data_IF_129083568754
#
_entry.id   IF_129083568754
#
_cell.length_a   1.000
_cell.length_b   1.000
_cell.length_c   1.000
_cell.angle_alpha   90.00
_cell.angle_beta   90.00
_cell.angle_gamma   90.00
#
_symmetry.space_group_name_H-M   'P 1'
#
loop_
_entity.id
_entity.type
_entity.pdbx_description
1 polymer ?
#
# COMPACT_ATOMS: atom_id res chain seq x y z
N UNK A 1 70.16 5.82 8.36
CA UNK A 1 68.84 6.35 8.43
C UNK A 1 68.63 6.68 6.82
N UNK A 2 67.26 6.02 6.11
CA UNK A 2 66.82 6.46 4.81
C UNK A 2 65.18 6.46 5.46
N UNK A 3 64.84 7.99 4.64
CA UNK A 3 63.33 7.81 5.21
C UNK A 3 62.88 7.87 3.84
N UNK A 4 61.93 7.07 3.89
CA UNK A 4 60.89 6.43 2.85
C UNK A 4 59.23 7.81 2.67
N UNK A 5 59.58 8.25 2.35
CA UNK A 5 58.13 9.41 1.43
C UNK A 5 57.51 8.31 0.91
N UNK A 6 55.80 8.50 1.33
CA UNK A 6 54.71 7.94 1.00
C UNK A 6 54.31 8.85 0.15
N UNK A 7 54.42 8.82 -1.35
CA UNK A 7 53.39 9.18 -2.67
C UNK A 7 52.11 8.85 -2.05
N UNK A 8 51.28 9.69 -1.93
CA UNK A 8 49.64 9.94 -2.09
C UNK A 8 49.09 10.06 -3.42
N UNK A 9 48.40 9.28 -3.75
CA UNK A 9 47.96 9.31 -5.40
C UNK A 9 46.47 9.59 -5.37
N UNK A 10 46.66 11.10 -5.41
CA UNK A 10 45.25 11.69 -5.81
C UNK A 10 44.65 11.03 -7.07
N UNK A 11 43.38 10.06 -6.66
CA UNK A 11 42.67 9.64 -7.68
C UNK A 11 41.57 10.69 -8.06
N UNK A 12 42.03 11.67 -8.94
CA UNK A 12 40.57 12.79 -9.31
C UNK A 12 39.34 12.24 -10.28
N UNK A 13 38.46 11.71 -9.82
CA UNK A 13 37.64 11.17 -10.55
C UNK A 13 37.23 12.87 -10.87
N UNK A 14 36.67 12.91 -12.79
CA UNK A 14 36.54 13.84 -13.43
C UNK A 14 34.94 12.84 -14.11
N UNK A 15 33.56 13.52 -13.35
CA UNK A 15 32.66 13.26 -13.56
C UNK A 15 32.63 13.36 -15.17
N UNK A 16 32.55 13.08 -15.87
CA UNK A 16 31.92 13.25 -17.50
C UNK A 16 30.14 13.56 -17.99
N UNK A 17 30.14 14.63 -18.60
CA UNK A 17 28.40 15.23 -18.88
C UNK A 17 27.11 14.37 -18.64
N UNK A 18 26.36 14.41 -17.81
CA UNK A 18 25.18 14.05 -18.15
C UNK A 18 24.48 14.26 -19.40
N UNK A 19 24.81 13.07 -19.83
CA UNK A 19 24.29 12.57 -21.19
C UNK A 19 22.65 12.46 -20.29
N UNK A 20 21.41 12.80 -21.09
CA UNK A 20 20.12 13.53 -20.77
C UNK A 20 19.85 11.68 -19.91
N UNK A 21 20.47 11.38 -18.97
CA UNK A 21 20.13 10.04 -18.31
C UNK A 21 18.37 10.40 -18.37
N UNK A 22 18.15 9.09 -18.71
CA UNK A 22 16.38 8.47 -18.59
C UNK A 22 16.02 8.51 -17.39
N UNK A 23 15.23 8.54 -17.15
CA UNK A 23 14.43 9.05 -15.67
C UNK A 23 14.17 7.57 -15.27
N UNK A 24 15.20 7.38 -14.02
CA UNK A 24 14.89 5.73 -13.36
C UNK A 24 13.37 5.24 -13.82
N UNK A 25 12.80 4.10 -13.72
CA UNK A 25 11.73 3.51 -13.64
C UNK A 25 10.85 3.43 -12.77
N UNK A 26 9.81 3.91 -12.70
CA UNK A 26 9.44 3.97 -11.50
C UNK A 26 7.67 3.85 -11.42
N UNK A 27 6.52 3.16 -10.81
CA UNK A 27 5.49 2.86 -11.03
C UNK A 27 4.76 3.73 -9.85
N UNK A 28 4.23 4.41 -10.20
CA UNK A 28 3.31 5.59 -9.62
C UNK A 28 1.25 5.68 -9.63
N UNK A 29 0.64 5.63 -8.29
CA UNK A 29 -0.45 5.92 -8.67
C UNK A 29 -1.07 6.93 -9.49
N UNK A 30 -2.06 6.83 -10.66
CA UNK A 30 -2.52 8.28 -11.00
C UNK A 30 -2.93 9.89 -10.15
N UNK A 31 -2.62 10.18 -10.39
CA UNK A 31 -3.04 11.82 -9.07
C UNK A 31 -3.83 11.43 -9.14
N UNK A 32 -5.10 11.44 -9.82
CA UNK A 32 -6.58 11.54 -9.48
C UNK A 32 -7.41 10.26 -8.29
N UNK A 33 -6.89 9.57 -8.02
CA UNK A 33 -6.49 8.49 -6.67
C UNK A 33 -6.44 9.59 -5.53
N UNK A 34 -5.66 10.48 -5.34
CA UNK A 34 -5.56 11.38 -4.32
C UNK A 34 -6.75 12.93 -4.73
N UNK A 35 -7.89 12.59 -5.23
CA UNK A 35 -8.10 14.12 -5.67
C UNK A 35 -10.02 13.82 -5.49
N UNK A 36 -10.38 12.96 -4.87
CA UNK A 36 -11.93 12.82 -4.17
C UNK A 36 -12.05 13.39 -2.65
N UNK A 37 -11.37 14.88 -3.07
CA UNK A 37 -12.26 16.17 -2.12
C UNK A 37 -13.52 16.45 -2.34
N UNK A 38 -14.55 15.48 -1.86
CA UNK A 38 -15.78 15.73 -1.95
C UNK A 38 -15.45 17.34 -1.56
N UNK A 39 -16.20 18.25 -2.32
CA UNK A 39 -16.86 19.57 -2.32
C UNK A 39 -18.56 19.29 -1.00
N UNK A 40 -18.07 20.51 -0.62
CA UNK A 40 -19.15 20.62 1.06
C UNK A 40 -20.12 20.41 0.13
N UNK A 41 -20.52 19.31 1.14
CA UNK A 41 -22.21 18.34 0.73
C UNK A 41 -23.26 19.80 0.45
N UNK A 42 -23.64 19.56 -0.57
CA UNK A 42 -25.13 20.45 -0.93
C UNK A 42 -26.11 20.96 0.62
N UNK A 43 -26.18 21.58 0.79
CA UNK A 43 -26.99 22.37 2.24
C UNK A 43 -28.46 21.12 1.94
N UNK A 44 -28.66 20.72 2.49
CA UNK A 44 -30.14 19.75 2.51
C UNK A 44 -31.24 20.77 2.45
N UNK A 45 -32.14 20.31 1.26
CA UNK A 45 -33.22 21.07 1.54
C UNK A 45 -34.16 20.64 2.05
N UNK A 46 -35.59 21.71 2.79
CA UNK A 46 -35.48 21.65 4.38
C UNK A 46 -36.72 20.26 3.86
N UNK A 47 -37.28 20.13 5.38
CA UNK A 47 -38.29 18.51 4.82
C UNK A 47 -39.23 19.41 4.42
N UNK A 48 -40.08 18.87 3.42
CA UNK A 48 -41.64 18.85 2.82
C UNK A 48 -42.38 17.72 2.97
N UNK A 49 -43.34 18.23 3.67
CA UNK A 49 -44.22 16.63 4.07
C UNK A 49 -44.95 15.59 2.89
N UNK A 50 -45.22 14.43 3.03
CA UNK A 50 -46.28 13.67 2.70
C UNK A 50 -46.23 12.94 0.95
N UNK A 51 -45.29 12.44 1.12
CA UNK A 51 -46.13 10.75 0.33
C UNK A 51 -45.71 9.75 0.78
N UNK A 52 -46.92 8.97 0.82
CA UNK A 52 -47.44 7.29 1.31
C UNK A 52 -46.43 6.39 0.50
N UNK A 53 -45.68 5.92 0.80
CA UNK A 53 -45.08 4.98 -0.22
C UNK A 53 -45.35 2.78 0.61
N UNK A 54 -45.74 2.65 -0.06
CA UNK A 54 -46.32 1.10 0.16
C UNK A 54 -45.54 0.51 -0.60
N UNK A 55 -44.35 -0.43 0.66
CA UNK A 55 -43.90 -1.12 0.60
C UNK A 55 -44.42 -2.30 0.09
N UNK A 56 -43.88 -2.81 -0.88
CA UNK A 56 -44.28 -4.02 -1.71
C UNK A 56 -42.55 -4.47 -1.60
N UNK A 57 -42.34 -6.16 -1.17
CA UNK A 57 -41.15 -7.12 -1.88
C UNK A 57 -39.40 -6.46 -1.69
N UNK A 58 -39.04 -6.77 -1.15
CA UNK A 58 -37.36 -6.37 -1.00
C UNK A 58 -37.23 -8.17 -1.85
N UNK A 59 -36.53 -7.81 -3.13
CA UNK A 59 -35.43 -8.58 -3.72
C UNK A 59 -33.96 -8.47 -3.42
N UNK A 60 -33.61 -9.18 -2.68
CA UNK A 60 -31.81 -9.34 -1.88
C UNK A 60 -31.40 -9.70 -3.14
N UNK A 61 -31.25 -9.27 -3.76
CA UNK A 61 -29.85 -9.18 -5.25
C UNK A 61 -28.55 -8.73 -4.25
N UNK A 62 -27.53 -9.43 -3.08
CA UNK A 62 -26.53 -9.39 -3.74
C UNK A 62 -25.61 -9.24 -4.36
N UNK A 63 -25.02 -8.33 -4.43
CA UNK A 63 -23.62 -7.95 -4.79
C UNK A 63 -22.89 -8.39 -5.92
N UNK A 64 -23.06 -8.05 -7.42
CA UNK A 64 -22.22 -8.08 -8.22
C UNK A 64 -21.03 -6.55 -7.87
N UNK A 65 -20.06 -6.64 -7.72
CA UNK A 65 -19.10 -5.17 -7.21
C UNK A 65 -18.28 -5.31 -8.63
N UNK A 66 -18.94 -4.50 -9.43
CA UNK A 66 -17.75 -4.40 -11.03
C UNK A 66 -17.18 -4.69 -10.51
N UNK A 67 -16.17 -4.70 -11.12
CA UNK A 67 -14.30 -5.22 -11.06
C UNK A 67 -13.98 -4.04 -11.80
N UNK A 68 -13.24 -3.30 -11.28
CA UNK A 68 -12.83 -1.78 -11.91
C UNK A 68 -11.58 -1.77 -12.04
N UNK A 69 -11.16 -1.32 -13.38
CA UNK A 69 -9.53 -1.64 -14.10
C UNK A 69 -8.67 -0.83 -12.90
N UNK A 70 -7.89 -1.19 -12.44
CA UNK A 70 -6.76 -0.72 -12.03
C UNK A 70 -5.83 0.12 -13.24
N UNK A 71 -5.40 1.71 -12.91
CA UNK A 71 -4.82 2.46 -13.69
C UNK A 71 -3.67 2.56 -12.73
N UNK A 72 -2.54 2.56 -13.59
CA UNK A 72 -0.60 2.71 -13.12
C UNK A 72 -0.39 3.28 -14.44
N UNK A 73 0.24 4.89 -13.37
CA UNK A 73 1.34 5.20 -14.55
C UNK A 73 2.72 5.08 -14.47
N UNK A 74 3.34 4.75 -15.31
CA UNK A 74 4.88 4.18 -15.29
C UNK A 74 5.71 5.87 -15.59
N UNK A 75 6.65 6.09 -14.91
CA UNK A 75 7.62 7.14 -14.83
C UNK A 75 9.15 6.59 -15.35
N UNK A 76 9.54 6.96 -16.51
CA UNK A 76 10.65 6.58 -17.49
C UNK A 76 10.35 5.60 -18.12
N UNK A 77 8.88 5.17 -18.53
CA UNK A 77 8.33 4.11 -19.61
C UNK A 77 8.89 4.37 -20.75
N UNK A 78 9.91 4.91 -21.50
CA UNK A 78 10.30 4.96 -22.87
C UNK A 78 11.36 3.55 -23.12
N UNK A 79 11.09 2.58 -23.80
CA UNK A 79 11.86 1.25 -24.38
C UNK A 79 11.67 0.53 -23.22
N UNK A 80 11.00 0.65 -22.43
CA UNK A 80 10.44 -0.28 -21.23
C UNK A 80 9.34 -1.40 -21.27
N UNK A 81 9.68 -2.75 -21.38
CA UNK A 81 9.14 -4.16 -21.52
C UNK A 81 7.97 -4.44 -20.58
N UNK A 82 6.86 -3.94 -20.32
CA UNK A 82 6.02 -4.65 -19.57
C UNK A 82 5.63 -5.78 -19.48
N UNK A 83 5.69 -6.17 -18.21
CA UNK A 83 4.90 -7.99 -18.11
C UNK A 83 3.97 -7.67 -16.63
N UNK A 84 3.04 -8.86 -16.63
CA UNK A 84 2.61 -9.19 -14.99
C UNK A 84 2.81 -10.66 -14.82
N UNK A 85 3.02 -10.82 -13.68
CA UNK A 85 2.80 -12.31 -13.20
C UNK A 85 1.69 -12.54 -12.47
N UNK A 86 1.23 -13.13 -12.63
CA UNK A 86 -0.02 -13.05 -11.98
C UNK A 86 -0.33 -14.45 -10.92
N UNK A 87 -1.45 -14.11 -10.44
CA UNK A 87 -1.35 -15.08 -9.08
C UNK A 87 -1.54 -16.87 -9.30
N UNK A 88 -1.98 -16.99 -10.35
CA UNK A 88 -1.42 -18.50 -11.09
C UNK A 88 -0.01 -18.98 -11.04
N UNK A 89 0.80 -17.54 -11.37
CA UNK A 89 2.49 -17.33 -11.77
C UNK A 89 2.76 -17.76 -12.66
N UNK A 90 2.28 -17.32 -13.65
CA UNK A 90 2.35 -17.33 -15.37
C UNK A 90 2.47 -15.43 -15.24
N UNK A 91 3.31 -15.75 -16.33
CA UNK A 91 3.93 -14.16 -16.68
C UNK A 91 3.21 -14.07 -18.31
N UNK A 92 2.57 -13.17 -18.00
CA UNK A 92 1.77 -12.33 -19.26
C UNK A 92 2.45 -10.91 -19.65
N UNK A 93 2.85 -10.73 -20.68
CA UNK A 93 2.96 -9.32 -21.55
C UNK A 93 1.93 -8.55 -21.50
N UNK A 94 2.41 -7.09 -21.12
CA UNK A 94 1.45 -5.86 -21.09
C UNK A 94 1.75 -4.92 -22.01
N UNK A 95 0.37 -4.57 -22.30
CA UNK A 95 0.63 -3.00 -23.45
C UNK A 95 0.22 -1.59 -22.52
N UNK A 96 1.26 -0.44 -22.11
CA UNK A 96 0.65 0.73 -22.06
C UNK A 96 0.22 1.57 -22.76
N UNK A 97 -0.91 2.42 -23.15
CA UNK A 97 -1.02 3.04 -23.30
C UNK A 97 -0.61 4.72 -23.07
N UNK A 98 -0.27 5.87 -23.42
CA UNK A 98 0.43 6.61 -23.29
C UNK A 98 1.03 7.34 -21.70
N UNK A 99 1.88 6.16 -21.78
CA UNK A 99 2.95 6.19 -20.20
C UNK A 99 2.01 5.12 -19.18
N UNK A 100 0.56 5.64 -19.31
CA UNK A 100 -0.27 4.92 -18.74
C UNK A 100 -0.54 3.37 -18.51
N UNK A 101 -0.79 2.39 -17.59
CA UNK A 101 -1.32 0.99 -17.56
C UNK A 101 -2.41 0.49 -17.45
N UNK A 102 -3.36 0.06 -17.60
CA UNK A 102 -4.77 -0.05 -17.56
C UNK A 102 -4.83 -1.51 -17.41
N UNK A 103 -4.42 -2.18 -15.79
CA UNK A 103 -4.69 -3.45 -15.57
C UNK A 103 -5.85 -4.11 -15.36
N UNK A 104 -6.47 -4.48 -16.42
CA UNK A 104 -8.02 -5.28 -16.49
C UNK A 104 -7.82 -6.69 -15.05
N UNK A 105 -9.09 -6.57 -14.42
CA UNK A 105 -9.02 -8.35 -13.74
C UNK A 105 -8.77 -9.02 -14.78
N UNK A 106 -7.75 -10.15 -14.21
CA UNK A 106 -7.68 -11.11 -14.56
C UNK A 106 -8.36 -12.24 -14.25
N UNK A 107 -9.35 -12.37 -13.54
CA UNK A 107 -10.42 -13.22 -13.34
C UNK A 107 -10.18 -14.17 -11.87
N UNK A 108 -8.64 -13.96 -11.77
CA UNK A 108 -8.28 -14.74 -10.45
C UNK A 108 -7.79 -13.70 -9.49
N UNK A 109 -8.52 -14.26 -8.39
CA UNK A 109 -7.90 -13.48 -6.97
C UNK A 109 -6.98 -13.44 -6.67
N UNK A 110 -6.31 -12.80 -5.39
CA UNK A 110 -4.70 -12.31 -5.01
C UNK A 110 -4.13 -11.95 -5.78
N UNK A 111 -2.62 -11.09 -5.17
CA UNK A 111 -1.87 -10.32 -5.54
C UNK A 111 -1.64 -11.22 -6.86
N UNK A 112 -1.35 -9.49 -7.66
CA UNK A 112 -0.08 -10.09 -9.24
C UNK A 112 0.97 -9.07 -9.43
N UNK A 113 2.35 -9.59 -9.78
CA UNK A 113 3.03 -8.69 -9.65
C UNK A 113 3.16 -8.30 -10.85
N UNK A 114 3.07 -6.44 -11.11
CA UNK A 114 3.47 -5.78 -12.44
C UNK A 114 4.72 -5.13 -12.40
N UNK A 115 5.30 -5.56 -13.32
CA UNK A 115 6.73 -5.61 -13.75
C UNK A 115 7.03 -4.63 -15.14
N UNK A 116 7.85 -3.42 -15.20
CA UNK A 116 8.27 -3.14 -16.23
C UNK A 116 10.09 -3.38 -16.12
N UNK A 117 10.71 -3.49 -17.24
CA UNK A 117 11.89 -3.38 -17.19
C UNK A 117 12.64 -2.76 -18.64
N UNK A 118 13.68 -2.35 -18.89
CA UNK A 118 15.18 -1.57 -19.59
C UNK A 118 16.26 -2.45 -19.46
N UNK A 119 16.40 -2.68 -20.57
CA UNK A 119 18.05 -2.66 -20.87
C UNK A 119 18.91 -1.79 -21.81
N UNK A 120 19.63 -0.81 -21.57
CA UNK A 120 20.55 0.76 -22.37
C UNK A 120 21.45 0.11 -21.95
N UNK A 121 22.38 -0.29 -23.05
CA UNK A 121 24.09 -0.48 -22.59
C UNK A 121 24.68 -1.46 -21.42
N UNK A 122 25.21 -0.80 -20.42
CA UNK A 122 25.46 -1.24 -19.40
C UNK A 122 24.83 -1.10 -18.00
N UNK A 123 23.10 -0.50 -18.75
CA UNK A 123 22.45 -0.61 -17.56
C UNK A 123 20.72 -1.27 -17.80
N UNK A 124 21.04 -1.97 -16.90
CA UNK A 124 19.28 -2.80 -16.35
C UNK A 124 18.46 -2.58 -15.63
N UNK A 125 17.53 -1.66 -15.88
CA UNK A 125 16.51 -1.04 -14.45
C UNK A 125 15.04 -1.75 -14.78
N UNK A 126 14.40 -2.17 -13.42
CA UNK A 126 13.35 -2.61 -13.16
C UNK A 126 12.21 -1.98 -12.31
N UNK A 127 10.83 -2.22 -12.07
CA UNK A 127 10.18 -1.51 -11.26
C UNK A 127 8.99 -2.87 -11.15
N UNK A 128 8.66 -3.06 -9.95
CA UNK A 128 8.02 -3.66 -9.84
C UNK A 128 6.64 -3.33 -8.58
N UNK A 129 5.49 -3.05 -8.79
CA UNK A 129 4.15 -3.29 -7.81
C UNK A 129 3.00 -4.41 -7.32
N UNK A 130 3.02 -4.62 -6.31
CA UNK A 130 2.38 -5.91 -6.20
C UNK A 130 0.68 -5.31 -6.40
N UNK A 131 0.19 -5.83 -6.57
CA UNK A 131 -1.64 -5.65 -6.97
C UNK A 131 -2.52 -6.76 -6.41
N UNK A 132 -3.19 -6.48 -5.73
CA UNK A 132 -4.54 -6.92 -5.21
C UNK A 132 -5.57 -7.02 -6.48
N UNK A 133 -5.90 -8.24 -7.03
CA UNK A 133 -6.84 -8.40 -8.18
C UNK A 133 -8.32 -8.67 -7.51
N UNK A 134 -9.37 -8.87 -7.84
CA UNK A 134 -10.53 -9.87 -7.27
C UNK A 134 -10.79 -10.40 -8.84
N UNK A 135 -10.92 -11.56 -8.12
CA UNK A 135 -11.40 -12.94 -9.21
C UNK A 135 -12.21 -13.96 -8.15
N UNK A 136 -11.87 -15.42 -8.92
CA UNK A 136 -11.98 -16.35 -8.30
C UNK A 136 -10.84 -16.78 -7.56
N UNK A 137 -10.89 -18.02 -6.69
CA UNK A 137 -9.65 -18.23 -5.92
C UNK A 137 -8.56 -19.16 -6.85
N UNK A 138 -7.60 -18.18 -6.61
CA UNK A 138 -6.35 -18.31 -7.16
C UNK A 138 -5.29 -20.29 -6.65
N UNK A 139 -5.52 -20.31 -5.36
CA UNK A 139 -5.56 -22.08 -5.31
C UNK A 139 -3.82 -21.78 -4.76
N UNK A 140 -2.88 -20.88 -4.85
CA UNK A 140 -2.20 -20.16 -4.54
C UNK A 140 -1.81 -19.17 -3.53
N UNK A 141 -0.97 -19.59 -3.10
CA UNK A 141 -0.45 -18.28 -2.25
C UNK A 141 0.31 -17.20 -2.34
N UNK A 142 0.17 -15.77 -1.72
CA UNK A 142 0.96 -14.65 -1.76
C UNK A 142 2.16 -15.09 -2.06
N UNK A 143 3.14 -15.63 -1.00
CA UNK A 143 4.04 -16.39 -0.89
C UNK A 143 4.95 -16.65 -2.22
N UNK A 144 4.19 -17.64 -2.83
CA UNK A 144 4.71 -18.45 -3.89
C UNK A 144 4.50 -17.21 -4.81
N UNK A 145 3.94 -15.91 -5.11
CA UNK A 145 4.49 -15.01 -6.24
C UNK A 145 5.62 -14.47 -5.68
N UNK A 146 5.70 -14.11 -4.35
CA UNK A 146 7.46 -13.52 -3.84
C UNK A 146 8.35 -13.95 -4.21
N UNK A 147 8.26 -15.49 -3.80
CA UNK A 147 9.08 -16.47 -4.22
C UNK A 147 9.52 -16.26 -5.54
N UNK A 148 9.18 -16.03 -6.55
CA UNK A 148 9.57 -16.68 -8.05
C UNK A 148 10.87 -14.82 -8.07
N UNK A 149 12.00 -15.28 -8.62
CA UNK A 149 12.75 -14.56 -9.45
C UNK A 149 11.92 -13.71 -10.65
N UNK A 150 11.79 -12.56 -10.52
CA UNK A 150 10.97 -11.57 -11.29
C UNK A 150 12.39 -10.92 -11.97
N UNK A 151 12.91 -10.18 -11.41
CA UNK A 151 14.18 -9.54 -11.76
C UNK A 151 15.72 -9.42 -11.02
N UNK A 152 16.98 -9.43 -11.79
CA UNK A 152 18.28 -9.81 -11.94
C UNK A 152 18.29 -8.82 -10.71
N UNK A 153 17.80 -7.47 -10.05
CA UNK A 153 17.81 -6.77 -8.79
C UNK A 153 16.52 -6.77 -8.59
N UNK A 154 16.35 -7.08 -7.08
CA UNK A 154 14.73 -7.17 -6.88
C UNK A 154 14.42 -6.59 -5.55
N UNK A 155 13.52 -5.72 -5.47
CA UNK A 155 13.05 -6.02 -3.75
C UNK A 155 11.92 -6.53 -3.66
N UNK A 156 11.49 -7.36 -2.69
CA UNK A 156 10.82 -8.25 -2.47
C UNK A 156 10.19 -8.00 -0.76
N UNK A 157 8.64 -7.93 -1.39
CA UNK A 157 7.82 -7.80 0.63
C UNK A 157 8.65 -8.92 1.29
N UNK A 158 8.23 -8.88 2.44
CA UNK A 158 8.75 -10.15 3.43
C UNK A 158 8.26 -9.93 4.70
N UNK A 159 6.85 -10.16 4.48
CA UNK A 159 5.72 -10.80 3.87
C UNK A 159 5.04 -9.60 3.32
N UNK A 160 4.78 -10.20 1.82
CA UNK A 160 3.73 -9.25 1.22
C UNK A 160 2.46 -9.33 2.36
N UNK A 161 1.78 -8.02 2.62
CA UNK A 161 0.83 -7.78 3.04
C UNK A 161 -0.49 -8.72 2.85
N UNK A 162 -1.43 -9.28 3.89
CA UNK A 162 -2.64 -9.74 3.47
C UNK A 162 -3.80 -9.07 2.42
N UNK A 163 -4.73 -9.41 2.00
CA UNK A 163 -5.61 -8.99 1.22
C UNK A 163 -6.37 -7.97 2.44
N UNK A 164 -6.25 -8.26 3.87
CA UNK A 164 -7.18 -7.12 4.50
C UNK A 164 -6.45 -6.12 5.22
N UNK A 165 -4.89 -6.20 4.93
CA UNK A 165 -3.89 -5.72 6.08
C UNK A 165 -3.66 -4.37 4.40
N UNK A 166 -2.83 -3.43 5.32
CA UNK A 166 -2.49 -2.33 4.33
C UNK A 166 -1.05 -1.86 5.14
N UNK A 167 -0.17 -1.53 4.38
CA UNK A 167 1.14 -0.86 4.87
C UNK A 167 0.59 0.20 5.41
N UNK A 168 0.35 0.75 7.12
CA UNK A 168 0.39 2.00 8.04
C UNK A 168 1.08 2.31 8.19
N UNK A 169 1.13 3.61 8.31
CA UNK A 169 2.27 4.84 8.75
C UNK A 169 2.90 4.01 10.30
N UNK A 170 3.89 4.68 10.61
CA UNK A 170 4.43 4.48 11.89
C UNK A 170 4.41 2.71 12.51
N UNK A 171 4.60 2.17 11.17
CA UNK A 171 4.04 0.69 11.33
C UNK A 171 5.93 -0.34 10.29
N UNK A 172 6.17 -1.11 10.83
CA UNK A 172 7.20 -1.73 10.29
C UNK A 172 6.83 -2.31 9.29
N UNK A 173 7.24 -2.44 7.83
CA UNK A 173 7.12 -3.45 6.68
C UNK A 173 8.50 -3.90 6.59
N UNK A 174 9.01 -5.00 5.66
CA UNK A 174 10.21 -6.11 6.00
C UNK A 174 9.87 -6.15 4.68
N UNK A 175 11.13 -6.47 4.01
CA UNK A 175 11.62 -6.45 2.54
C UNK A 175 13.03 -7.15 2.46
N UNK A 176 12.99 -7.58 1.98
CA UNK A 176 14.91 -8.00 1.13
C UNK A 176 14.93 -8.04 -0.21
N UNK A 177 16.46 -7.61 -0.37
CA UNK A 177 16.75 -7.26 -1.59
C UNK A 177 17.82 -8.69 -2.28
N UNK A 178 17.33 -8.49 -3.32
CA UNK A 178 18.26 -10.10 -3.98
C UNK A 178 18.85 -9.64 -5.14
N UNK A 179 19.80 -10.07 -5.61
CA UNK A 179 20.76 -10.13 -7.20
C UNK A 179 20.71 -11.63 -7.41
N UNK A 180 20.10 -11.72 -8.50
CA UNK A 180 19.80 -12.90 -9.20
C UNK A 180 19.42 -14.02 -8.22
N UNK A 181 18.65 -13.81 -7.05
CA UNK A 181 17.58 -14.61 -6.46
C UNK A 181 18.15 -15.05 -5.57
N UNK A 182 20.06 -14.11 -4.81
CA UNK A 182 20.60 -14.41 -4.03
C UNK A 182 20.37 -13.04 -3.11
N UNK A 183 20.36 -13.46 -1.46
CA UNK A 183 20.19 -12.05 -0.85
C UNK A 183 21.57 -11.21 -1.20
N UNK A 184 21.41 -9.67 -0.87
CA UNK A 184 22.19 -8.63 -1.59
C UNK A 184 22.79 -7.89 0.23
N UNK A 185 23.35 -8.14 0.73
CA UNK A 185 23.36 -7.51 2.01
C UNK A 185 24.51 -5.77 1.60
N UNK A 186 24.38 -5.21 3.05
CA UNK A 186 25.11 -3.96 2.96
C UNK A 186 25.02 -2.81 1.89
N UNK A 187 23.91 -2.57 0.83
CA UNK A 187 23.62 -2.06 -0.17
C UNK A 187 22.56 -1.09 0.02
N UNK A 188 23.12 0.07 0.17
CA UNK A 188 22.01 1.12 0.18
C UNK A 188 20.90 1.01 -0.83
N UNK A 189 19.84 1.14 -0.03
CA UNK A 189 18.12 1.52 -0.21
C UNK A 189 17.94 2.53 -0.09
N UNK A 190 16.71 3.42 -1.13
CA UNK A 190 16.72 4.68 -0.83
C UNK A 190 15.17 4.66 -0.63
N UNK A 191 14.35 5.25 0.83
CA UNK A 191 12.78 5.79 0.37
C UNK A 191 12.53 6.73 0.12
N UNK A 192 11.63 7.16 -0.13
CA UNK A 192 10.95 8.20 -1.31
C UNK A 192 9.31 8.00 -0.75
N UNK A 193 8.84 9.35 -0.33
CA UNK A 193 7.41 9.33 -0.70
C UNK A 193 6.87 10.28 -0.91
N UNK A 194 5.43 10.18 -1.35
CA UNK A 194 4.64 10.98 -2.44
C UNK A 194 4.25 12.36 -1.35
N UNK A 195 4.40 12.06 -0.27
CA UNK A 195 4.38 13.08 0.77
C UNK A 195 5.36 13.99 1.13
N UNK A 196 6.70 13.80 0.40
CA UNK A 196 8.16 14.55 0.26
C UNK A 196 9.04 13.64 1.89
N UNK A 197 8.81 12.55 2.34
CA UNK A 197 9.72 12.30 3.16
C UNK A 197 10.94 11.22 2.49
N UNK A 198 12.08 11.67 2.87
CA UNK A 198 13.40 10.12 2.46
C UNK A 198 14.26 9.63 3.32
N UNK A 199 14.24 9.01 3.07
CA UNK A 199 15.07 8.08 4.13
C UNK A 199 16.20 7.19 3.54
N UNK A 200 17.55 7.01 3.80
CA UNK A 200 18.47 6.23 3.39
C UNK A 200 18.30 5.05 4.37
N UNK A 201 18.46 3.90 3.53
CA UNK A 201 18.85 2.78 4.74
C UNK A 201 19.53 1.58 4.27
N UNK A 202 19.80 0.64 4.52
CA UNK A 202 20.72 -0.22 4.46
C UNK A 202 20.63 -1.53 4.81
N UNK A 203 20.37 -2.46 3.39
CA UNK A 203 20.20 -3.99 3.42
C UNK A 203 21.48 -4.28 4.92
N UNK A 204 20.65 -5.70 5.61
CA UNK A 204 20.93 -6.14 6.75
C UNK A 204 22.64 -7.39 5.54
N UNK A 205 22.84 -8.21 7.01
CA UNK A 205 23.72 -9.12 6.36
C UNK A 205 22.81 -10.64 5.48
N UNK A 206 21.77 -10.40 5.93
CA UNK A 206 20.64 -11.41 5.22
C UNK A 206 19.84 -10.38 3.75
N UNK A 207 20.44 -9.07 3.47
CA UNK A 207 19.84 -8.91 2.39
C UNK A 207 18.57 -8.11 3.14
N UNK A 208 18.22 -7.70 4.18
CA UNK A 208 17.03 -7.57 4.40
C UNK A 208 16.75 -6.01 4.84
N UNK A 209 15.36 -5.58 4.46
CA UNK A 209 15.48 -4.02 4.65
C UNK A 209 13.95 -3.77 6.21
N UNK A 210 14.35 -3.25 7.14
CA UNK A 210 13.49 -3.23 8.49
C UNK A 210 12.85 -1.41 7.77
N UNK A 211 11.91 -0.92 6.97
CA UNK A 211 11.34 0.12 6.75
C UNK A 211 10.05 0.07 7.83
N UNK A 212 10.46 1.23 8.69
CA UNK A 212 9.13 1.92 9.34
C UNK A 212 8.81 2.84 8.30
N UNK A 213 7.27 2.90 8.00
CA UNK A 213 6.69 4.09 7.08
C UNK A 213 6.73 5.09 8.18
N UNK A 214 6.68 6.53 6.83
CA UNK A 214 6.72 7.11 8.07
C UNK A 214 5.39 7.87 8.08
N UNK A 215 5.37 9.08 9.16
CA UNK A 215 3.64 9.83 9.80
C UNK A 215 3.77 10.77 8.95
N UNK A 216 3.80 11.10 7.72
CA UNK A 216 3.87 12.53 6.82
C UNK A 216 2.88 12.90 6.06
N UNK A 217 1.45 12.65 6.54
CA UNK A 217 0.51 12.51 5.94
C UNK A 217 -0.57 14.27 6.42
N UNK A 218 -0.22 15.32 5.86
CA UNK A 218 -0.43 16.34 6.43
C UNK A 218 -2.19 16.64 6.40
N UNK A 219 -2.91 15.96 5.47
CA UNK A 219 -4.43 15.86 5.62
C UNK A 219 -5.19 14.96 5.99
N UNK A 220 -5.99 14.16 7.19
CA UNK A 220 -6.22 13.72 7.81
C UNK A 220 -7.53 13.78 8.42
N UNK A 221 -8.77 13.27 8.02
CA UNK A 221 -10.20 13.33 8.14
C UNK A 221 -10.04 12.50 9.25
N UNK A 222 -10.19 13.15 10.72
CA UNK A 222 -10.67 12.44 12.09
C UNK A 222 -11.63 11.60 11.67
N UNK A 223 -12.10 10.83 12.11
CA UNK A 223 -13.10 10.24 12.00
C UNK A 223 -13.59 9.24 10.99
N UNK A 224 -12.72 9.45 9.91
CA UNK A 224 -13.54 8.30 8.36
C UNK A 224 -12.37 6.87 8.34
N UNK A 225 -12.57 6.02 8.26
CA UNK A 225 -11.59 5.04 8.20
C UNK A 225 -10.97 5.02 6.52
N UNK A 226 -11.24 6.56 5.54
CA UNK A 226 -10.87 6.04 4.19
C UNK A 226 -10.26 7.60 4.33
N UNK A 227 -9.34 7.59 4.83
CA UNK A 227 -8.21 8.44 4.26
C UNK A 227 -7.70 8.43 2.76
N UNK A 228 -7.42 9.29 2.09
CA UNK A 228 -6.51 8.86 0.84
C UNK A 228 -5.40 8.22 1.12
N UNK A 229 -4.67 6.81 0.63
CA UNK A 229 -3.74 6.69 0.64
C UNK A 229 -2.00 7.57 0.04
N UNK A 230 -1.46 7.23 0.82
CA UNK A 230 0.18 7.85 0.00
C UNK A 230 0.89 6.72 -0.78
N UNK A 231 1.72 7.11 -1.65
CA UNK A 231 2.78 6.53 -2.18
C UNK A 231 4.04 5.89 -1.33
N UNK A 232 4.41 4.98 -1.23
CA UNK A 232 5.73 5.14 -1.44
C UNK A 232 6.56 4.07 -2.07
N UNK A 233 8.01 4.97 -2.43
CA UNK A 233 9.04 3.99 -3.18
C UNK A 233 10.42 3.71 -2.68
N UNK A 234 10.43 2.37 -2.99
CA UNK A 234 12.33 1.70 -2.16
C UNK A 234 13.19 2.01 -3.62
N UNK A 235 14.04 1.97 -3.80
CA UNK A 235 14.99 1.77 -5.20
C UNK A 235 16.52 1.14 -4.26
N UNK A 236 17.19 0.74 -5.15
CA UNK A 236 18.40 -0.02 -4.74
C UNK A 236 18.89 -0.10 -5.97
N UNK A 237 20.52 0.44 -6.32
CA UNK A 237 21.47 0.13 -7.25
C UNK A 237 22.64 -1.03 -6.23
N UNK A 238 22.91 -2.00 -7.63
CA UNK A 238 24.00 -2.75 -7.70
C UNK A 238 24.86 -2.32 -9.66
N UNK A 239 25.86 -2.65 -8.81
CA UNK A 239 27.38 -2.72 -9.99
C UNK A 239 27.75 -4.54 -9.68
N UNK A 240 27.67 -5.04 -11.25
CA UNK A 240 29.27 -5.92 -10.94
C UNK A 240 29.73 -5.62 -12.45
N UNK A 241 30.36 -6.14 -12.80
CA UNK A 241 31.38 -6.24 -14.11
C UNK A 241 30.79 -4.99 -15.49
N UNK A 242 31.04 -4.30 -14.44
CA UNK A 242 30.93 -2.88 -15.51
C UNK A 242 29.64 -2.46 -15.89
N UNK A 243 28.19 -3.61 -15.42
CA UNK A 243 26.82 -3.43 -15.67
C UNK A 243 26.27 -2.64 -14.59
N UNK A 244 25.46 -1.32 -13.98
CA UNK A 244 24.35 -1.25 -13.53
C UNK A 244 22.95 -1.88 -13.37
N UNK A 245 22.75 -2.35 -11.96
CA UNK A 245 21.52 -2.57 -12.10
C UNK A 245 20.99 -1.23 -11.18
N UNK A 246 19.61 -1.11 -11.53
CA UNK A 246 18.64 -0.21 -11.10
C UNK A 246 17.35 -1.15 -10.78
N UNK A 247 16.97 -1.09 -9.41
CA UNK A 247 15.65 -1.53 -9.53
C UNK A 247 14.40 -0.46 -8.44
N UNK A 248 13.21 -0.31 -8.74
CA UNK A 248 12.53 0.27 -7.60
C UNK A 248 11.43 -0.61 -7.05
N UNK A 249 10.55 -0.55 -6.18
CA UNK A 249 9.72 -1.28 -5.28
C UNK A 249 8.56 -0.13 -5.37
N UNK A 250 7.58 -0.01 -5.44
CA UNK A 250 6.09 0.82 -5.06
C UNK A 250 4.81 0.24 -4.63
N UNK A 251 4.16 0.95 -3.49
CA UNK A 251 3.15 0.54 -2.93
C UNK A 251 2.52 1.54 -2.26
N UNK A 252 0.95 1.71 -2.04
CA UNK A 252 0.39 2.33 -1.25
C UNK A 252 0.27 2.30 0.16
N UNK A 253 0.79 3.50 0.98
CA UNK A 253 0.28 3.19 2.52
C UNK A 253 -0.59 4.24 2.73
N UNK A 254 -0.78 4.13 4.26
CA UNK A 254 -2.14 4.66 4.69
C UNK A 254 -1.79 5.11 6.18
N UNK A 255 -2.62 6.33 6.06
CA UNK A 255 -2.82 6.56 8.06
C UNK A 255 -2.98 5.78 9.02
N UNK A 256 -2.47 5.51 10.00
CA UNK A 256 -2.51 4.31 10.82
C UNK A 256 -3.62 4.99 11.88
N UNK A 257 -5.05 3.99 11.67
CA UNK A 257 -5.96 4.73 12.63
C UNK A 257 -6.20 4.41 13.93
N UNK A 258 -4.89 4.52 14.87
CA UNK A 258 -4.72 4.42 16.26
C UNK A 258 -4.16 5.75 17.03
N UNK A 259 -4.12 6.64 16.15
CA UNK A 259 -3.77 8.13 16.33
C UNK A 259 -5.49 9.16 16.52
N UNK A 260 -6.60 8.00 16.13
CA UNK A 260 -7.57 8.94 16.68
C UNK A 260 -9.00 7.92 16.99
N UNK A 261 -8.26 6.48 16.68
CA UNK A 261 -9.30 5.65 17.99
C UNK A 261 -9.23 5.93 19.01
N UNK A 262 -9.81 6.79 19.93
CA UNK A 262 -9.86 6.54 20.97
C UNK A 262 -10.62 5.39 22.28
N UNK A 263 -9.72 4.46 22.24
CA UNK A 263 -10.49 3.29 22.99
C UNK A 263 -10.76 3.31 24.35
N UNK A 264 -10.16 4.06 24.70
CA UNK A 264 -11.06 4.67 26.23
C UNK A 264 -12.09 5.89 26.16
N UNK A 265 -12.40 6.38 24.94
CA UNK A 265 -14.05 6.60 24.74
C UNK A 265 -14.65 5.54 24.37
N UNK A 266 -14.44 4.67 23.69
CA UNK A 266 -15.33 4.04 23.23
C UNK A 266 -15.96 3.14 24.69
N UNK A 267 -15.12 2.99 25.80
CA UNK A 267 -15.05 1.83 26.98
C UNK A 267 -16.00 2.68 28.05
N UNK A 268 -15.56 3.77 27.72
CA UNK A 268 -16.02 5.06 28.79
C UNK A 268 -18.46 4.81 28.15
N UNK A 269 -17.84 5.08 27.34
CA UNK A 269 -19.77 5.25 26.25
C UNK A 269 -20.34 3.59 26.32
N UNK A 270 -19.56 2.34 26.10
CA UNK A 270 -19.71 1.03 27.04
C UNK A 270 -20.33 0.93 28.26
N UNK A 271 -19.69 1.62 29.24
CA UNK A 271 -19.96 1.37 30.62
C UNK A 271 -20.66 2.22 31.41
N UNK A 272 -20.90 3.46 30.46
CA UNK A 272 -22.21 4.23 30.76
C UNK A 272 -23.69 3.67 29.76
N UNK A 273 -23.63 2.85 29.05
CA UNK A 273 -24.93 2.74 28.25
C UNK A 273 -25.05 1.10 29.34
N UNK A 274 -24.29 0.50 29.87
CA UNK A 274 -24.52 -0.78 30.75
C UNK A 274 -25.09 0.21 31.76
N UNK A 275 -24.63 0.75 32.90
CA UNK A 275 -25.02 1.47 33.86
C UNK A 275 -26.61 2.07 33.56
N UNK A 276 -26.52 2.79 32.66
CA UNK A 276 -28.11 3.60 32.30
C UNK A 276 -28.80 1.64 32.43
N UNK A 277 -28.82 0.99 31.18
CA UNK A 277 -29.54 -0.12 30.87
C UNK A 277 -29.51 -0.92 32.22
N UNK A 278 -28.89 -1.06 33.21
CA UNK A 278 -28.94 -1.55 34.41
C UNK A 278 -29.68 -0.55 35.34
N UNK A 279 -29.71 0.81 35.73
CA UNK A 279 -30.91 1.81 36.30
C UNK A 279 -32.51 1.29 35.12
N UNK A 280 -32.63 0.87 34.48
CA UNK A 280 -33.49 0.68 33.73
C UNK A 280 -34.14 -0.51 34.05
N UNK A 281 -33.35 -1.35 33.97
CA UNK A 281 -34.03 -2.84 34.12
C UNK A 281 -34.39 -2.92 35.94
N UNK A 282 -33.40 -2.35 36.62
CA UNK A 282 -33.81 -2.11 38.16
C UNK A 282 -35.16 -1.34 38.80
N UNK A 283 -35.78 -0.43 37.72
CA UNK A 283 -36.92 0.64 38.00
C UNK A 283 -37.97 -0.33 37.09
N UNK A 284 -38.06 -1.01 36.33
CA UNK A 284 -39.51 -2.25 36.24
C UNK A 284 -39.18 -3.05 37.17
N UNK A 285 -38.32 -3.51 37.85
CA UNK A 285 -38.25 -5.03 38.41
C UNK A 285 -39.05 -4.02 39.76
N UNK A 286 -38.69 -2.96 40.45
CA UNK A 286 -39.80 -1.86 41.52
C UNK A 286 -41.75 -1.64 41.54
N UNK A 287 -41.44 -1.45 39.94
CA UNK A 287 -43.13 -1.48 39.80
C UNK A 287 -43.89 -3.08 40.07
N UNK A 288 -43.27 -3.62 39.87
CA UNK A 288 -44.14 -5.40 39.82
C UNK A 288 -44.33 -5.80 41.15
N UNK A 289 -43.59 -5.44 42.36
CA UNK A 289 -43.67 -4.80 43.93
C UNK A 289 -44.99 -4.08 44.38
N UNK A 290 -46.35 -4.15 44.02
CA UNK A 290 -47.30 -3.39 45.11
C UNK A 290 -48.34 -4.37 45.50
N UNK A 291 -48.10 -4.92 46.61
CA UNK A 291 -48.54 -5.93 47.09
C UNK A 291 -50.35 -5.85 47.02
N UNK A 292 -50.76 -6.84 46.81
CA UNK A 292 -52.55 -6.75 47.01
C UNK A 292 -52.87 -6.67 48.29
N UNK A 293 -53.44 -5.54 49.12
CA UNK A 293 -53.94 -5.66 50.06
C UNK A 293 -55.03 -6.22 50.07
N UNK A 294 -55.27 -7.50 51.55
CA UNK A 294 -56.89 -8.02 51.53
C UNK A 294 -57.79 -7.15 51.76
N UNK A 295 -58.48 -7.44 51.65
CA UNK A 295 -60.26 -6.62 52.07
C UNK A 295 -60.96 -7.87 52.84
N UNK A 296 -60.67 -7.90 54.51
CA UNK A 296 -61.42 -8.18 54.99
C UNK A 296 -62.84 -7.43 55.83
N UNK A 297 -63.84 -6.64 55.18
CA UNK A 297 -65.11 -7.36 56.40
C UNK A 297 -66.42 -6.86 55.28
#
# INVERSE_FOLDING_TARGET
MRDHARSVFLVMVLFTNPATAAADLVWRAPATLNLHQHGPAPEAPPPDSSVTAKRKGGNQSSHGRHRRPETLNLHGSAGAQLSMWRSDLQRVELKADNDALVVRPTGVDNYHAVVAERTQGNLHESAIRYLYLNGKPAGRSPAELVAIDKLPLEIVPAPLVREHQRYLSDRIANYQLHYRGQPLANTPVRLETSNGTQADLTTDGEGRIELRLPEDFTHIEIGRRNNPPADFVLRARHTENGKEYRTSLSAPYYVNPQHWQSNSAGLAAALSGFAVGLGILGLTRRREATPTKGVTS
#
